data_IF_929103905250
#
_entry.id   IF_929103905250
#
_cell.length_a   1.000
_cell.length_b   1.000
_cell.length_c   1.000
_cell.angle_alpha   90.00
_cell.angle_beta   90.00
_cell.angle_gamma   90.00
#
_symmetry.space_group_name_H-M   'P 1'
#
loop_
_entity.id
_entity.type
_entity.pdbx_description
1 polymer ?
#
# COMPACT_ATOMS: atom_id res chain seq x y z
N UNK A 1 -58.29 25.65 10.99
CA UNK A 1 -57.27 26.00 11.95
C UNK A 1 -56.26 24.77 11.95
N UNK A 2 -56.57 23.80 11.90
CA UNK A 2 -55.95 22.17 11.79
C UNK A 2 -55.27 22.13 10.70
N UNK A 3 -55.12 22.49 9.71
CA UNK A 3 -54.49 22.69 8.03
C UNK A 3 -53.66 23.68 7.92
N UNK A 4 -53.84 24.88 8.67
CA UNK A 4 -52.77 26.30 8.94
C UNK A 4 -51.71 25.61 9.98
N UNK A 5 -51.87 24.55 10.82
CA UNK A 5 -51.10 24.48 11.53
C UNK A 5 -50.03 23.30 11.21
N UNK A 6 -50.50 22.26 9.88
CA UNK A 6 -49.53 21.28 9.24
C UNK A 6 -48.59 22.27 8.57
N UNK A 7 -49.24 22.97 8.12
CA UNK A 7 -48.42 23.91 7.00
C UNK A 7 -46.84 24.63 7.66
N UNK A 8 -47.19 25.39 8.92
CA UNK A 8 -46.50 25.87 9.89
C UNK A 8 -45.48 25.10 10.32
N UNK A 9 -45.71 23.72 10.44
CA UNK A 9 -44.67 23.10 11.06
C UNK A 9 -44.13 22.18 10.18
N UNK A 10 -44.40 22.02 8.97
CA UNK A 10 -43.53 21.99 7.86
C UNK A 10 -42.85 23.21 7.10
N UNK A 11 -43.01 24.30 7.12
CA UNK A 11 -41.84 25.12 6.88
C UNK A 11 -40.94 25.36 7.63
N UNK A 12 -41.07 24.83 9.04
CA UNK A 12 -40.01 25.00 10.59
C UNK A 12 -38.95 23.93 10.66
N UNK A 13 -39.86 22.73 9.86
CA UNK A 13 -38.58 22.00 9.90
C UNK A 13 -37.76 21.33 8.73
N UNK A 14 -38.29 22.06 7.03
CA UNK A 14 -37.40 22.65 6.34
C UNK A 14 -36.79 23.77 6.58
N UNK A 15 -36.65 24.57 7.23
CA UNK A 15 -36.01 25.68 7.52
C UNK A 15 -34.65 25.09 8.45
N UNK A 16 -34.74 24.21 9.41
CA UNK A 16 -34.43 23.93 10.36
C UNK A 16 -33.32 22.76 9.91
N UNK A 17 -33.29 22.49 8.45
CA UNK A 17 -32.16 21.31 7.98
C UNK A 17 -31.64 22.08 7.23
N UNK A 18 -31.57 23.13 6.58
CA UNK A 18 -30.86 24.15 5.61
C UNK A 18 -30.11 24.93 6.59
N UNK A 19 -30.67 25.35 7.89
CA UNK A 19 -29.61 26.03 8.49
C UNK A 19 -28.31 25.44 9.14
N UNK A 20 -28.47 23.92 9.43
CA UNK A 20 -27.76 22.61 9.65
C UNK A 20 -26.65 22.96 8.77
N UNK A 21 -27.29 22.59 7.15
CA UNK A 21 -26.50 22.29 5.97
C UNK A 21 -25.26 23.74 5.44
N UNK A 22 -25.75 25.07 5.82
CA UNK A 22 -24.83 26.10 5.50
C UNK A 22 -23.70 26.12 6.79
N UNK A 23 -23.99 25.78 7.81
CA UNK A 23 -23.11 25.78 9.10
C UNK A 23 -22.38 24.77 8.54
N UNK A 24 -22.15 23.63 8.53
CA UNK A 24 -21.16 22.58 8.23
C UNK A 24 -20.22 22.74 7.16
N UNK A 25 -20.98 23.67 6.03
CA UNK A 25 -20.40 23.85 4.65
C UNK A 25 -19.02 25.21 5.10
N UNK A 26 -19.48 26.04 6.13
CA UNK A 26 -18.98 26.78 6.48
C UNK A 26 -17.28 26.82 7.15
N UNK A 27 -17.62 25.76 8.11
CA UNK A 27 -16.89 25.27 8.96
C UNK A 27 -15.97 24.48 8.12
N UNK A 28 -16.48 23.95 7.17
CA UNK A 28 -15.66 22.81 5.94
C UNK A 28 -14.61 23.43 5.08
N UNK A 29 -15.18 25.46 5.21
CA UNK A 29 -14.49 26.15 4.46
C UNK A 29 -13.21 26.52 5.38
N UNK A 30 -13.42 26.90 6.34
CA UNK A 30 -12.34 27.75 7.16
C UNK A 30 -11.42 26.11 7.41
N UNK A 31 -11.58 24.95 7.35
CA UNK A 31 -10.95 23.86 7.92
C UNK A 31 -9.81 24.05 6.63
N UNK A 32 -10.65 24.18 5.50
CA UNK A 32 -10.17 23.96 3.75
C UNK A 32 -8.51 25.23 3.85
N UNK A 33 -9.53 26.29 4.49
CA UNK A 33 -8.44 27.20 4.08
C UNK A 33 -7.03 27.30 5.41
N UNK A 34 -7.11 27.09 6.47
CA UNK A 34 -6.27 26.44 7.22
C UNK A 34 -5.55 25.51 7.25
N UNK A 35 -5.81 24.22 6.62
CA UNK A 35 -4.86 23.45 5.74
C UNK A 35 -4.31 23.79 4.40
N UNK A 36 -5.09 24.44 3.56
CA UNK A 36 -4.01 25.12 2.75
C UNK A 36 -2.93 26.56 2.82
N UNK A 37 -2.95 26.93 4.21
CA UNK A 37 -1.77 27.70 4.76
C UNK A 37 -0.67 26.93 5.18
N UNK A 38 -1.18 25.68 4.95
CA UNK A 38 0.19 24.90 5.64
C UNK A 38 0.74 24.09 4.47
N UNK A 39 -0.11 24.50 3.31
CA UNK A 39 0.89 23.85 1.99
C UNK A 39 2.02 24.65 1.36
N UNK A 40 3.17 24.06 0.38
CA UNK A 40 3.49 22.99 0.42
C UNK A 40 3.61 21.80 1.44
N UNK A 41 3.64 21.10 1.53
CA UNK A 41 3.79 19.67 2.45
C UNK A 41 4.33 18.69 1.33
N UNK A 42 5.79 18.56 1.71
CA UNK A 42 6.00 17.15 1.62
C UNK A 42 6.04 15.99 2.28
N UNK A 43 5.61 14.84 1.19
CA UNK A 43 5.57 13.40 2.19
C UNK A 43 6.54 12.74 2.12
N UNK A 44 7.52 13.45 1.47
CA UNK A 44 8.99 12.53 1.32
C UNK A 44 9.35 13.15 0.01
N UNK A 45 10.26 12.33 -0.40
CA UNK A 45 10.97 12.07 -1.93
C UNK A 45 9.77 11.63 -3.01
N UNK A 46 8.75 11.36 -2.92
CA UNK A 46 8.04 10.71 -3.78
C UNK A 46 5.79 11.30 -4.14
N UNK A 47 6.18 12.41 -3.32
CA UNK A 47 4.79 13.15 -3.07
C UNK A 47 5.01 14.30 -2.42
N UNK A 48 4.12 15.25 -2.92
CA UNK A 48 3.77 16.65 -2.23
C UNK A 48 2.74 17.57 -2.61
N UNK A 49 2.03 17.68 -1.11
CA UNK A 49 0.51 17.91 -1.46
C UNK A 49 0.92 19.93 -1.51
N UNK A 50 0.33 20.31 -3.00
CA UNK A 50 0.97 21.53 -3.04
C UNK A 50 -0.63 22.93 -2.84
N UNK A 51 -2.24 22.10 -2.73
CA UNK A 51 -2.88 22.77 -2.28
C UNK A 51 -3.84 22.21 -1.77
N UNK A 52 -4.81 22.55 -1.27
CA UNK A 52 -6.23 22.29 -0.74
C UNK A 52 -7.63 23.34 -0.82
N UNK A 53 -8.31 23.17 -1.81
CA UNK A 53 -9.39 24.03 -1.96
C UNK A 53 -10.80 23.36 -2.33
N UNK A 54 -11.94 24.68 -1.50
CA UNK A 54 -13.18 24.30 -1.84
C UNK A 54 -13.38 24.45 -2.62
N UNK A 55 -13.70 23.90 -4.30
CA UNK A 55 -14.36 24.81 -5.12
C UNK A 55 -16.02 23.93 -5.29
N UNK A 56 -17.31 24.81 -5.78
CA UNK A 56 -18.25 23.94 -5.90
C UNK A 56 -18.69 22.65 -5.14
N UNK A 57 -18.67 23.14 -3.93
CA UNK A 57 -18.85 21.79 -2.74
C UNK A 57 -18.11 20.39 -3.04
N UNK A 58 -16.89 20.70 -3.42
CA UNK A 58 -15.66 19.98 -3.94
C UNK A 58 -14.35 20.37 -3.05
N UNK A 59 -14.26 19.45 -2.27
CA UNK A 59 -12.31 19.87 -1.66
C UNK A 59 -11.85 19.01 -2.79
N UNK A 60 -11.12 19.85 -3.25
CA UNK A 60 -9.57 19.30 -4.31
C UNK A 60 -8.43 19.60 -3.60
N UNK A 61 -7.49 18.17 -3.47
CA UNK A 61 -6.62 18.22 -3.14
C UNK A 61 -5.72 18.03 -4.37
N UNK A 62 -4.22 19.01 -4.47
CA UNK A 62 -3.30 18.57 -5.67
C UNK A 62 -2.25 18.38 -4.81
N UNK A 63 -1.81 16.91 -5.23
CA UNK A 63 -0.53 16.38 -5.34
C UNK A 63 0.47 16.87 -6.15
N UNK A 64 1.66 17.18 -6.20
CA UNK A 64 3.12 16.47 -7.20
C UNK A 64 3.66 15.17 -6.91
N UNK A 65 3.47 14.79 -8.06
CA UNK A 65 4.02 13.34 -7.98
C UNK A 65 5.68 13.18 -8.53
N UNK A 66 6.79 12.85 -8.14
CA UNK A 66 8.02 11.94 -8.73
C UNK A 66 7.48 10.92 -9.77
N UNK A 67 7.48 11.35 -10.38
CA UNK A 67 7.02 10.22 -11.97
C UNK A 67 8.37 9.38 -11.89
N UNK A 68 9.65 9.52 -11.99
CA UNK A 68 10.93 8.66 -11.24
C UNK A 68 10.36 7.32 -10.84
N UNK A 69 9.66 7.39 -9.38
CA UNK A 69 9.26 6.65 -8.84
C UNK A 69 7.96 6.21 -8.62
N UNK A 70 6.58 6.83 -9.10
CA UNK A 70 5.41 6.37 -9.78
C UNK A 70 4.67 7.16 -11.04
N UNK A 71 4.85 7.01 -11.63
CA UNK A 71 4.42 7.22 -12.75
C UNK A 71 2.89 7.44 -12.88
N UNK A 72 2.64 8.20 -12.96
CA UNK A 72 1.07 8.88 -13.54
C UNK A 72 0.14 7.99 -14.58
N UNK A 73 0.89 7.63 -15.21
CA UNK A 73 0.36 6.48 -15.91
C UNK A 73 -0.56 5.18 -15.05
N UNK A 74 0.14 4.55 -14.36
CA UNK A 74 -0.06 3.74 -13.30
C UNK A 74 -1.40 4.06 -12.55
N UNK A 75 -1.67 5.23 -12.20
CA UNK A 75 -2.78 5.72 -10.98
C UNK A 75 -3.73 5.87 -12.64
N UNK A 76 -3.81 6.02 -13.63
CA UNK A 76 -5.01 5.88 -14.35
C UNK A 76 -5.06 4.83 -14.94
N UNK A 77 -4.25 3.61 -14.60
CA UNK A 77 -4.72 2.21 -15.24
C UNK A 77 -5.27 1.81 -14.13
N UNK A 78 -4.45 1.90 -13.15
CA UNK A 78 -5.24 1.52 -11.78
C UNK A 78 -6.00 2.17 -11.24
N UNK A 79 -7.17 2.90 -11.91
CA UNK A 79 -7.76 3.65 -11.05
C UNK A 79 -8.68 3.29 -9.97
N UNK A 80 -9.46 2.45 -9.95
CA UNK A 80 -10.12 1.74 -8.81
C UNK A 80 -9.36 1.16 -7.84
N UNK A 81 -7.75 0.71 -7.88
CA UNK A 81 -7.28 0.09 -7.17
C UNK A 81 -6.48 1.35 -6.57
N UNK A 82 -6.09 2.28 -6.72
CA UNK A 82 -5.87 3.01 -6.27
C UNK A 82 -6.81 4.44 -5.86
N UNK A 83 -7.75 4.47 -5.86
CA UNK A 83 -9.34 5.30 -4.97
C UNK A 83 -9.34 4.30 -3.86
N UNK A 84 -9.57 2.72 -3.83
CA UNK A 84 -9.29 1.96 -2.77
C UNK A 84 -8.57 2.06 -1.55
N UNK A 85 -7.11 1.91 -2.08
CA UNK A 85 -5.84 2.46 -1.66
C UNK A 85 -6.28 3.89 -0.39
N UNK A 86 -6.43 4.95 -1.53
CA UNK A 86 -6.68 6.26 -0.99
C UNK A 86 -7.87 6.34 0.18
N UNK A 87 -8.98 5.65 -0.05
CA UNK A 87 -10.50 5.77 0.88
C UNK A 87 -9.49 5.44 2.12
N UNK A 88 -8.88 4.25 2.38
CA UNK A 88 -7.91 3.49 3.17
C UNK A 88 -7.41 4.31 4.33
N UNK A 89 -6.47 4.99 3.16
CA UNK A 89 -5.82 6.81 4.08
C UNK A 89 -6.74 7.68 4.96
N UNK A 90 -7.65 7.77 3.90
CA UNK A 90 -8.69 8.98 3.76
C UNK A 90 -9.36 8.54 5.55
N UNK A 91 -9.80 6.89 5.47
CA UNK A 91 -10.44 6.87 6.83
C UNK A 91 -9.58 6.84 8.20
N UNK A 92 -8.40 6.80 7.97
CA UNK A 92 -7.29 7.11 9.10
C UNK A 92 -7.44 7.96 10.09
N UNK A 93 -7.25 7.90 11.45
CA UNK A 93 -7.35 9.09 12.68
C UNK A 93 -6.81 10.30 12.22
N UNK A 94 -5.86 10.39 11.48
CA UNK A 94 -5.02 11.15 10.77
C UNK A 94 -5.59 12.53 9.62
N UNK A 95 -6.65 11.65 8.99
CA UNK A 95 -7.67 12.23 7.88
C UNK A 95 -8.76 12.35 8.49
N UNK A 96 -9.22 11.50 9.53
CA UNK A 96 -10.71 11.15 9.86
C UNK A 96 -11.73 12.86 10.18
N UNK A 97 -10.67 13.58 10.99
CA UNK A 97 -11.58 14.83 11.08
C UNK A 97 -11.85 15.99 9.76
N UNK A 98 -10.95 15.76 8.59
CA UNK A 98 -11.22 16.54 7.52
C UNK A 98 -12.33 16.14 7.01
N UNK A 99 -12.09 13.94 6.79
CA UNK A 99 -13.37 13.57 6.02
C UNK A 99 -14.69 13.99 6.79
N UNK A 100 -14.75 13.56 7.77
CA UNK A 100 -16.46 13.39 8.80
C UNK A 100 -16.39 15.43 8.37
N UNK A 101 -15.98 16.25 8.18
CA UNK A 101 -16.38 17.65 8.11
C UNK A 101 -16.80 18.01 6.45
N UNK A 102 -16.51 16.93 5.54
CA UNK A 102 -16.43 16.56 4.26
C UNK A 102 -17.68 16.03 4.09
N UNK A 103 -18.41 15.14 4.68
CA UNK A 103 -18.94 13.80 5.06
C UNK A 103 -20.31 14.71 5.56
N UNK A 104 -20.22 15.23 6.21
CA UNK A 104 -21.03 15.88 7.34
C UNK A 104 -22.05 17.76 6.52
N UNK A 105 -20.64 18.17 5.45
CA UNK A 105 -21.44 19.29 4.58
C UNK A 105 -21.82 18.73 3.23
N UNK A 106 -22.02 17.39 3.06
CA UNK A 106 -22.60 16.99 2.02
C UNK A 106 -21.76 16.92 0.93
N UNK A 107 -20.45 17.17 1.11
CA UNK A 107 -19.33 17.85 0.43
C UNK A 107 -18.86 16.42 -0.51
N UNK A 108 -17.90 17.32 -2.11
CA UNK A 108 -17.40 15.68 -2.58
C UNK A 108 -15.80 15.78 -2.03
N UNK A 109 -14.73 15.20 -2.17
CA UNK A 109 -13.28 15.17 -2.14
C UNK A 109 -12.93 14.47 -3.57
N UNK A 110 -11.95 15.53 -4.59
CA UNK A 110 -11.09 15.01 -5.18
C UNK A 110 -9.68 15.34 -4.80
N UNK A 111 -8.81 13.83 -5.49
CA UNK A 111 -7.26 13.92 -5.20
C UNK A 111 -7.13 13.87 -6.43
N UNK A 112 -5.69 15.36 -7.15
CA UNK A 112 -6.14 15.12 -8.08
C UNK A 112 -4.55 15.57 -8.38
N UNK A 113 -3.54 14.19 -8.60
CA UNK A 113 -2.12 13.87 -8.88
C UNK A 113 -1.36 14.57 -10.44
N UNK A 114 -0.52 15.26 -10.25
CA UNK A 114 0.17 15.77 -11.46
C UNK A 114 1.63 15.25 -11.32
N UNK A 115 2.50 14.84 -12.39
CA UNK A 115 3.56 14.61 -12.33
C UNK A 115 4.23 15.76 -12.53
N UNK A 116 5.55 15.39 -11.89
CA UNK A 116 6.16 16.88 -11.83
C UNK A 116 7.26 16.94 -13.16
N UNK A 117 7.16 15.78 -13.92
CA UNK A 117 7.98 15.64 -15.10
C UNK A 117 6.99 16.27 -16.65
N UNK A 118 6.28 15.60 -16.45
CA UNK A 118 5.43 15.30 -17.67
C UNK A 118 3.87 16.12 -17.44
N UNK A 119 3.87 16.75 -16.33
CA UNK A 119 2.31 17.70 -16.28
C UNK A 119 1.31 16.91 -16.41
N UNK A 120 1.24 15.73 -16.46
CA UNK A 120 0.03 14.91 -16.47
C UNK A 120 -0.61 14.48 -15.75
N UNK A 121 -1.47 14.41 -15.39
CA UNK A 121 -2.93 14.46 -14.38
C UNK A 121 -3.72 12.98 -14.33
N UNK A 122 -4.21 12.59 -13.59
CA UNK A 122 -4.88 11.87 -12.71
C UNK A 122 -5.73 12.44 -11.78
N UNK A 123 -6.96 11.80 -11.83
CA UNK A 123 -7.96 11.80 -10.56
C UNK A 123 -8.71 11.12 -10.17
N UNK A 124 -9.05 11.01 -8.63
CA UNK A 124 -9.58 10.08 -8.02
C UNK A 124 -10.63 11.10 -7.08
N UNK A 125 -12.12 10.39 -7.61
CA UNK A 125 -13.02 11.23 -7.41
C UNK A 125 -14.09 10.79 -5.90
N UNK A 126 -14.24 10.90 -4.80
CA UNK A 126 -14.98 10.47 -4.06
C UNK A 126 -16.31 10.96 -3.45
N UNK A 127 -17.39 10.64 -3.45
CA UNK A 127 -18.90 11.26 -2.91
C UNK A 127 -18.78 11.37 -1.63
N UNK A 128 -19.48 11.77 -0.57
CA UNK A 128 -19.95 12.00 0.67
C UNK A 128 -20.19 10.90 0.82
N UNK A 129 -20.77 10.06 0.39
CA UNK A 129 -21.26 8.18 0.16
C UNK A 129 -20.41 7.40 0.58
N UNK A 130 -19.79 7.46 -0.42
CA UNK A 130 -18.48 6.62 -0.42
C UNK A 130 -16.96 7.27 0.68
N UNK A 131 -17.17 8.36 0.74
CA UNK A 131 -16.03 8.59 2.08
C UNK A 131 -16.78 8.25 3.49
N UNK A 132 -17.88 8.21 3.70
CA UNK A 132 -18.61 8.03 4.82
C UNK A 132 -18.80 6.23 5.19
N UNK A 133 -19.32 5.72 3.83
CA UNK A 133 -18.88 4.12 4.36
C UNK A 133 -17.51 3.95 3.70
N UNK A 134 -16.74 4.56 3.61
CA UNK A 134 -15.52 4.38 3.93
C UNK A 134 -14.55 3.95 5.18
N UNK A 135 -15.36 5.37 6.01
CA UNK A 135 -14.66 5.77 7.20
C UNK A 135 -15.80 4.44 8.34
N UNK A 136 -16.72 4.39 7.93
CA UNK A 136 -17.50 3.02 8.75
C UNK A 136 -17.05 1.36 8.24
N UNK A 137 -16.96 1.27 7.28
CA UNK A 137 -15.71 0.32 7.30
C UNK A 137 -14.73 0.05 7.72
N UNK A 138 -13.75 0.97 7.67
CA UNK A 138 -12.49 1.06 8.63
C UNK A 138 -12.84 1.11 10.25
N UNK A 139 -14.05 1.86 10.71
CA UNK A 139 -14.40 1.52 11.71
C UNK A 139 -14.73 0.97 12.70
N UNK A 140 -15.24 -0.30 12.01
CA UNK A 140 -15.96 -1.66 12.00
C UNK A 140 -14.65 -2.66 12.22
N UNK A 141 -13.35 -2.01 11.60
CA UNK A 141 -12.29 -2.97 11.66
C UNK A 141 -11.75 -3.59 13.53
N UNK A 142 -11.05 -4.60 13.78
CA UNK A 142 -10.74 -5.08 14.83
C UNK A 142 -9.24 -4.09 14.39
N UNK A 143 -8.35 -3.91 15.75
CA UNK A 143 -6.90 -3.33 15.47
C UNK A 143 -5.91 -4.15 14.39
N UNK A 144 -6.35 -5.48 14.94
CA UNK A 144 -5.55 -6.39 14.02
C UNK A 144 -5.67 -6.06 12.54
N UNK A 145 -6.82 -6.05 11.63
CA UNK A 145 -7.52 -5.63 10.75
C UNK A 145 -6.90 -4.27 10.06
N UNK A 146 -7.23 -3.43 10.98
CA UNK A 146 -6.32 -2.31 10.90
C UNK A 146 -4.85 -2.17 10.71
N UNK A 147 -3.82 -2.47 11.36
CA UNK A 147 -2.62 -2.61 11.08
C UNK A 147 -2.52 -3.25 9.51
N UNK A 148 -3.40 -4.64 9.70
CA UNK A 148 -2.89 -5.66 8.38
C UNK A 148 -3.17 -4.85 6.97
N UNK A 149 -4.31 -3.46 6.98
CA UNK A 149 -4.75 -3.00 6.02
C UNK A 149 -3.70 -1.90 5.79
N UNK A 150 -3.57 -1.53 6.57
CA UNK A 150 -2.22 0.27 7.14
C UNK A 150 -0.90 -0.38 6.51
N UNK A 151 -0.67 -1.85 6.71
CA UNK A 151 0.41 -2.52 6.06
C UNK A 151 0.63 -2.47 4.28
N UNK A 152 -0.68 -2.93 4.16
CA UNK A 152 -0.88 -3.50 2.54
C UNK A 152 -1.30 -1.92 1.73
N UNK A 153 -1.54 -1.19 2.46
CA UNK A 153 -1.92 0.00 1.63
C UNK A 153 -0.65 0.72 1.39
N UNK A 154 0.04 1.04 2.27
CA UNK A 154 1.53 1.73 1.77
C UNK A 154 2.24 0.48 1.24
N UNK A 155 2.45 -0.31 0.90
CA UNK A 155 3.16 -1.72 0.36
C UNK A 155 2.76 -1.31 -1.26
N UNK A 156 1.23 -1.43 -1.72
CA UNK A 156 0.93 -1.23 -2.79
C UNK A 156 0.78 0.08 -3.31
N UNK A 157 1.11 1.29 -2.59
CA UNK A 157 1.41 2.82 -3.30
C UNK A 157 2.90 2.31 -4.15
N UNK A 158 3.68 1.48 -3.24
CA UNK A 158 5.40 1.47 -4.13
C UNK A 158 4.88 0.27 -5.23
N UNK A 159 4.12 -0.27 -5.78
CA UNK A 159 4.06 -1.44 -6.40
C UNK A 159 3.56 -0.86 -8.48
N UNK A 160 4.65 -1.57 -8.70
CA UNK A 160 5.76 -2.71 -9.15
C UNK A 160 6.73 -1.95 -8.54
N UNK A 161 7.36 -3.11 -7.70
CA UNK A 161 8.68 -2.74 -7.31
C UNK A 161 9.38 -3.50 -7.17
N UNK A 162 10.97 -3.27 -7.83
CA UNK A 162 11.90 -3.88 -8.22
C UNK A 162 12.77 -4.43 -6.52
N UNK A 163 12.91 -5.68 -6.68
CA UNK A 163 13.59 -6.35 -5.10
C UNK A 163 14.94 -6.41 -5.40
N UNK A 164 15.25 -7.33 -6.78
CA UNK A 164 16.43 -7.50 -6.65
C UNK A 164 16.52 -7.41 -7.97
N UNK A 165 17.73 -7.60 -9.42
CA UNK A 165 17.91 -7.74 -10.36
C UNK A 165 16.90 -8.87 -11.31
N UNK A 166 16.66 -9.59 -10.52
CA UNK A 166 15.93 -10.67 -11.23
C UNK A 166 13.98 -11.03 -10.99
N UNK A 167 13.92 -10.22 -9.81
CA UNK A 167 12.75 -10.11 -9.12
C UNK A 167 11.73 -9.04 -8.93
N UNK A 168 11.10 -8.51 -9.46
CA UNK A 168 9.72 -7.64 -9.42
C UNK A 168 8.52 -8.18 -8.69
N UNK A 169 8.31 -6.81 -7.50
CA UNK A 169 7.50 -7.36 -6.46
C UNK A 169 5.91 -6.69 -7.64
N UNK A 170 4.88 -7.72 -8.13
CA UNK A 170 3.90 -6.90 -9.10
C UNK A 170 2.76 -7.08 -8.25
N UNK A 171 2.59 -7.72 -6.86
CA UNK A 171 1.18 -7.69 -6.62
C UNK A 171 1.20 -7.69 -4.90
N UNK A 172 0.21 -7.33 -4.19
CA UNK A 172 -0.44 -7.62 -2.83
C UNK A 172 -1.28 -7.84 -2.62
N UNK A 173 -2.04 -8.84 -1.78
CA UNK A 173 -3.42 -9.19 -1.56
C UNK A 173 -3.52 -9.77 -0.36
N UNK A 174 -5.22 -9.62 0.37
CA UNK A 174 -5.40 -10.51 1.37
C UNK A 174 -7.02 -11.46 0.82
N UNK A 175 -6.32 -12.56 0.84
CA UNK A 175 -7.54 -13.27 0.81
C UNK A 175 -7.91 -13.76 2.33
N UNK A 176 -9.53 -14.47 2.13
CA UNK A 176 -9.48 -15.18 3.33
C UNK A 176 -8.70 -15.52 4.23
N UNK A 177 -7.98 -15.96 3.66
CA UNK A 177 -6.85 -17.20 4.53
C UNK A 177 -5.62 -16.93 4.39
N UNK A 178 -5.04 -15.86 3.75
CA UNK A 178 -3.66 -15.34 3.27
C UNK A 178 -3.27 -14.02 2.73
N UNK A 179 -2.36 -13.54 3.77
CA UNK A 179 -1.71 -12.57 2.87
C UNK A 179 -0.63 -13.00 1.48
N UNK A 180 -1.43 -12.38 0.55
CA UNK A 180 -0.58 -13.33 -0.94
C UNK A 180 0.29 -11.62 -1.78
N UNK A 181 1.59 -12.39 -1.22
CA UNK A 181 2.52 -11.50 -2.67
C UNK A 181 2.57 -11.96 -3.63
N UNK A 182 2.88 -11.49 -4.59
CA UNK A 182 2.80 -11.79 -6.19
C UNK A 182 4.56 -10.94 -6.57
N UNK A 183 5.25 -12.26 -6.93
CA UNK A 183 6.33 -11.55 -7.79
C UNK A 183 6.69 -12.03 -9.32
N UNK A 184 7.12 -11.36 -9.54
CA UNK A 184 7.46 -11.74 -11.43
C UNK A 184 8.92 -11.79 -11.61
N UNK A 185 9.49 -12.68 -11.96
CA UNK A 185 10.93 -13.69 -11.89
C UNK A 185 11.23 -13.04 -13.38
N UNK A 186 12.05 -12.62 -14.06
CA UNK A 186 13.00 -12.57 -15.42
C UNK A 186 13.83 -13.84 -15.47
N UNK A 187 13.68 -15.17 -15.85
CA UNK A 187 14.03 -16.49 -15.59
C UNK A 187 15.05 -16.43 -16.66
N UNK A 188 15.97 -15.94 -17.54
CA UNK A 188 17.13 -15.62 -18.48
C UNK A 188 18.15 -16.49 -16.97
N UNK A 189 18.40 -16.65 -15.70
CA UNK A 189 19.63 -16.42 -14.85
C UNK A 189 19.44 -17.96 -14.04
N UNK A 190 17.98 -18.46 -13.96
CA UNK A 190 17.93 -19.22 -12.79
C UNK A 190 18.87 -20.56 -13.37
N UNK A 191 18.20 -21.16 -14.38
CA UNK A 191 18.72 -22.49 -15.42
C UNK A 191 17.91 -24.01 -14.50
N UNK A 192 17.35 -23.63 -12.96
CA UNK A 192 16.80 -24.25 -12.42
C UNK A 192 14.64 -24.51 -12.54
N UNK A 193 14.55 -25.23 -11.52
CA UNK A 193 13.00 -25.31 -11.77
C UNK A 193 12.75 -24.63 -11.05
N UNK A 194 11.58 -23.44 -11.68
CA UNK A 194 10.70 -22.91 -10.96
C UNK A 194 10.28 -23.19 -9.13
N UNK A 195 10.02 -24.36 -9.39
CA UNK A 195 9.82 -25.55 -8.02
C UNK A 195 10.64 -25.56 -6.89
N UNK A 196 12.53 -25.80 -7.72
CA UNK A 196 13.48 -25.73 -6.43
C UNK A 196 13.75 -24.32 -6.21
N UNK A 197 13.84 -23.31 -7.16
CA UNK A 197 13.69 -22.19 -6.24
C UNK A 197 12.57 -21.55 -5.33
N UNK A 198 11.06 -22.05 -5.57
CA UNK A 198 10.56 -21.92 -4.69
C UNK A 198 10.67 -22.59 -2.89
N UNK A 199 10.83 -23.58 -3.29
CA UNK A 199 11.51 -24.35 -2.16
C UNK A 199 12.79 -23.41 -1.29
N UNK A 200 13.45 -23.52 -1.77
CA UNK A 200 14.80 -22.36 -1.34
C UNK A 200 14.49 -20.78 -0.52
N UNK A 201 13.35 -20.45 -1.58
CA UNK A 201 12.87 -18.85 -1.21
C UNK A 201 11.74 -19.19 0.18
N UNK A 202 11.18 -20.45 0.08
CA UNK A 202 10.42 -20.03 1.65
C UNK A 202 10.92 -20.09 2.68
N UNK A 203 12.22 -20.75 2.65
CA UNK A 203 13.11 -20.92 3.97
C UNK A 203 13.58 -19.49 4.18
N UNK A 204 14.15 -19.17 3.07
CA UNK A 204 15.04 -17.55 2.47
C UNK A 204 13.46 -16.31 2.99
N UNK A 205 12.47 -16.47 2.94
CA UNK A 205 11.54 -15.49 3.63
C UNK A 205 11.10 -16.22 4.84
N UNK A 206 11.15 -17.50 5.69
CA UNK A 206 10.98 -17.42 6.78
C UNK A 206 12.27 -16.89 7.85
N UNK A 207 13.52 -16.92 7.36
CA UNK A 207 14.81 -16.52 8.08
C UNK A 207 14.69 -15.41 7.65
N UNK A 208 13.93 -14.31 6.84
CA UNK A 208 13.71 -12.66 6.89
C UNK A 208 13.01 -12.44 8.17
N UNK A 209 12.24 -13.09 8.21
CA UNK A 209 10.74 -12.96 8.71
C UNK A 209 10.85 -12.61 10.37
N UNK A 210 12.18 -13.99 10.63
CA UNK A 210 12.39 -14.41 11.73
C UNK A 210 13.61 -13.08 12.05
N UNK A 211 14.11 -12.69 10.88
CA UNK A 211 15.23 -11.83 11.46
C UNK A 211 14.59 -9.97 11.52
N UNK A 212 13.46 -10.19 10.72
CA UNK A 212 12.94 -8.78 10.96
C UNK A 212 12.39 -8.53 12.08
N UNK A 213 11.46 -9.67 13.06
CA UNK A 213 10.76 -9.84 14.19
C UNK A 213 12.43 -9.27 15.53
N UNK A 214 13.21 -10.30 15.39
CA UNK A 214 14.45 -10.00 16.00
C UNK A 214 15.27 -8.81 15.98
N UNK A 215 15.05 -7.56 15.16
CA UNK A 215 15.14 -6.71 15.23
C UNK A 215 14.81 -6.04 16.11
N UNK A 216 15.90 -4.87 16.91
CA UNK A 216 16.13 -4.54 18.60
C UNK A 216 14.93 -2.84 17.99
N UNK A 217 13.96 -2.70 18.89
CA UNK A 217 13.77 -1.69 18.88
C UNK A 217 12.32 -1.52 18.28
N UNK A 218 11.46 -0.39 17.98
CA UNK A 218 10.35 -0.07 16.95
C UNK A 218 10.09 -0.77 15.47
N UNK A 219 11.38 -0.77 15.42
CA UNK A 219 10.69 -2.10 13.70
C UNK A 219 10.71 -3.21 14.34
N UNK A 220 11.42 -4.25 15.16
CA UNK A 220 11.46 -5.22 15.39
C UNK A 220 9.46 -5.57 16.02
N UNK A 221 9.51 -4.52 17.05
CA UNK A 221 8.14 -4.37 17.59
C UNK A 221 7.22 -4.24 16.38
N UNK A 222 7.46 -3.36 15.51
CA UNK A 222 6.36 -3.29 14.83
C UNK A 222 6.49 -4.88 13.73
N UNK A 223 7.09 -5.32 13.59
CA UNK A 223 7.27 -6.61 12.61
C UNK A 223 6.26 -7.87 13.37
N UNK A 224 6.75 -7.75 14.61
CA UNK A 224 6.05 -8.70 15.38
C UNK A 224 4.58 -8.25 15.93
N UNK A 225 3.98 -7.13 15.99
CA UNK A 225 2.42 -6.92 15.78
C UNK A 225 1.85 -7.65 14.58
N UNK A 226 2.54 -7.04 13.64
CA UNK A 226 2.20 -7.40 12.04
C UNK A 226 2.10 -8.78 11.81
N UNK A 227 2.75 -9.36 12.26
CA UNK A 227 2.69 -11.38 11.96
C UNK A 227 1.49 -11.41 12.76
N UNK A 228 1.76 -10.90 14.23
CA UNK A 228 0.40 -11.58 15.46
C UNK A 228 -0.85 -10.87 14.67
N UNK A 229 -0.81 -10.07 14.44
CA UNK A 229 -2.28 -9.39 13.43
C UNK A 229 -2.63 -10.49 12.27
N UNK A 230 -1.84 -10.90 11.54
CA UNK A 230 -2.01 -12.03 10.45
C UNK A 230 -2.31 -12.89 10.98
N UNK A 231 -2.05 -14.01 12.56
CA UNK A 231 -2.74 -15.24 13.11
C UNK A 231 -3.94 -14.91 13.62
N UNK A 232 -4.24 -13.35 14.09
CA UNK A 232 -5.42 -12.89 14.90
C UNK A 232 -6.93 -12.84 14.02
N UNK A 233 -6.39 -12.71 12.32
CA UNK A 233 -6.91 -12.44 11.26
C UNK A 233 -7.19 -14.01 10.73
N UNK A 234 -6.90 -14.98 11.32
CA UNK A 234 -6.67 -16.36 10.64
C UNK A 234 -5.81 -16.53 9.04
N UNK A 235 -5.06 -15.64 8.92
CA UNK A 235 -4.04 -14.97 7.52
C UNK A 235 -2.48 -15.64 8.20
N UNK A 236 -2.34 -16.97 6.81
CA UNK A 236 -1.01 -17.05 6.74
C UNK A 236 -0.27 -16.21 5.59
N UNK A 237 0.54 -16.50 5.30
CA UNK A 237 1.24 -15.99 4.22
C UNK A 237 1.13 -16.96 2.56
N UNK A 238 1.47 -16.25 1.83
CA UNK A 238 1.12 -16.67 0.28
C UNK A 238 2.22 -16.23 -0.37
N UNK A 239 3.12 -16.50 -1.01
CA UNK A 239 4.46 -16.08 -2.06
C UNK A 239 3.84 -16.69 -3.25
N UNK A 240 3.57 -15.95 -4.34
CA UNK A 240 3.31 -16.51 -5.97
C UNK A 240 4.23 -16.27 -6.68
N UNK A 241 5.45 -16.82 -7.31
CA UNK A 241 6.13 -16.37 -8.39
C UNK A 241 5.28 -16.40 -9.80
N UNK A 242 5.80 -15.80 -10.45
CA UNK A 242 5.23 -16.24 -12.09
C UNK A 242 6.58 -15.49 -12.96
N UNK A 243 7.13 -16.55 -13.83
CA UNK A 243 8.12 -15.90 -14.78
C UNK A 243 7.93 -15.66 -15.69
N UNK A 244 8.24 -14.11 -15.84
CA UNK A 244 7.67 -13.81 -17.22
C UNK A 244 8.12 -14.26 -18.87
N UNK A 245 9.12 -15.22 -18.64
CA UNK A 245 9.56 -15.59 -20.46
C UNK A 245 9.12 -16.84 -20.75
N UNK A 246 8.59 -17.44 -19.48
CA UNK A 246 8.18 -19.36 -19.47
C UNK A 246 6.49 -19.17 -19.08
N UNK A 247 5.92 -18.33 -18.56
CA UNK A 247 4.71 -18.30 -17.75
C UNK A 247 4.60 -18.98 -16.98
N UNK A 248 5.56 -19.92 -16.09
CA UNK A 248 5.40 -20.73 -15.25
C UNK A 248 4.87 -20.12 -14.19
N UNK A 249 4.32 -20.89 -12.93
CA UNK A 249 3.91 -20.31 -11.85
C UNK A 249 4.24 -21.50 -10.82
N UNK A 250 4.96 -20.94 -9.63
CA UNK A 250 5.09 -21.95 -8.41
C UNK A 250 4.33 -20.68 -6.93
N UNK A 251 4.64 -21.60 -6.03
CA UNK A 251 4.00 -21.48 -4.83
C UNK A 251 4.01 -21.49 -3.92
N UNK A 252 4.58 -20.94 -2.77
CA UNK A 252 4.56 -21.43 -1.24
C UNK A 252 3.64 -20.59 -0.82
N UNK A 253 3.62 -21.54 0.67
CA UNK A 253 2.54 -20.79 1.87
C UNK A 253 3.06 -21.22 3.42
N UNK A 254 3.20 -19.73 4.27
CA UNK A 254 3.44 -19.94 5.36
C UNK A 254 2.86 -19.67 6.43
N UNK A 255 2.21 -21.54 6.87
CA UNK A 255 0.93 -21.25 8.08
C UNK A 255 1.31 -20.59 9.08
N UNK A 256 0.03 -20.23 9.72
CA UNK A 256 -0.47 -19.75 10.89
C UNK A 256 0.64 -20.33 12.32
N UNK A 257 0.59 -21.83 12.08
CA UNK A 257 1.64 -22.80 12.73
C UNK A 257 2.96 -22.00 12.77
N UNK A 258 3.42 -22.30 11.21
CA UNK A 258 4.66 -21.58 10.87
C UNK A 258 5.34 -20.27 11.52
N UNK A 259 4.46 -19.30 11.09
CA UNK A 259 4.57 -17.90 11.91
C UNK A 259 4.51 -17.87 13.21
N UNK A 260 3.78 -18.83 13.80
CA UNK A 260 3.54 -18.65 15.56
C UNK A 260 4.94 -19.40 16.04
N UNK A 261 5.83 -20.01 15.02
CA UNK A 261 7.16 -21.05 15.45
C UNK A 261 8.16 -19.72 15.15
N UNK A 262 7.96 -19.09 14.30
CA UNK A 262 8.36 -17.80 14.35
C UNK A 262 8.93 -16.86 15.12
N UNK A 263 7.31 -16.34 15.86
CA UNK A 263 7.44 -15.42 16.83
C UNK A 263 7.64 -16.20 18.05
N UNK A 264 7.37 -17.49 18.32
CA UNK A 264 8.09 -17.83 19.50
C UNK A 264 9.72 -18.32 19.35
N UNK A 265 10.20 -17.94 18.34
CA UNK A 265 11.83 -18.00 18.38
C UNK A 265 11.80 -19.51 18.40
N UNK A 266 11.09 -20.41 18.14
CA UNK A 266 11.35 -21.57 17.84
C UNK A 266 11.25 -22.34 16.58
N UNK A 267 11.65 -21.52 15.85
CA UNK A 267 12.26 -21.57 14.02
C UNK A 267 13.65 -21.04 14.28
N UNK A 268 14.36 -22.38 14.11
CA UNK A 268 15.71 -22.50 14.19
C UNK A 268 16.26 -23.33 12.98
N UNK A 269 15.86 -22.50 12.05
CA UNK A 269 16.78 -23.03 10.72
C UNK A 269 17.91 -21.90 10.47
N UNK A 270 19.09 -22.60 10.40
CA UNK A 270 20.38 -21.76 10.36
C UNK A 270 20.04 -20.24 9.52
N UNK A 271 20.83 -19.34 9.63
CA UNK A 271 21.08 -18.22 8.99
C UNK A 271 21.46 -18.88 7.61
N UNK A 272 21.34 -18.33 6.23
CA UNK A 272 21.75 -19.20 5.38
C UNK A 272 23.13 -19.21 5.40
N UNK A 273 23.52 -20.04 5.69
CA UNK A 273 25.63 -20.15 5.70
C UNK A 273 26.12 -19.62 4.78
N UNK A 274 27.41 -19.50 4.49
CA UNK A 274 27.82 -19.15 3.70
C UNK A 274 28.46 -20.11 2.23
N UNK A 275 28.03 -21.18 2.72
CA UNK A 275 27.54 -22.50 1.83
C UNK A 275 26.53 -22.06 0.91
N UNK A 276 25.10 -21.87 1.93
CA UNK A 276 24.22 -21.44 0.73
C UNK A 276 24.18 -20.40 -0.39
N UNK A 277 25.03 -19.15 0.14
CA UNK A 277 24.82 -18.31 -0.25
C UNK A 277 26.09 -18.56 -2.02
N UNK A 278 26.68 -19.40 -1.10
CA UNK A 278 28.62 -20.01 -1.98
C UNK A 278 27.45 -20.79 -3.10
N UNK A 279 26.85 -21.57 -2.98
CA UNK A 279 25.91 -22.47 -3.40
C UNK A 279 25.02 -21.68 -4.68
N UNK A 280 24.10 -20.39 -4.23
CA UNK A 280 24.14 -19.55 -5.04
C UNK A 280 24.74 -19.17 -6.23
N UNK A 281 25.64 -18.51 -5.23
CA UNK A 281 27.07 -18.40 -6.32
C UNK A 281 27.84 -18.79 -7.27
N UNK A 282 27.84 -20.35 -6.67
CA UNK A 282 27.99 -21.15 -7.67
C UNK A 282 27.38 -21.81 -8.94
N UNK A 283 26.01 -21.76 -8.54
CA UNK A 283 25.22 -21.62 -9.59
C UNK A 283 24.86 -20.18 -10.78
N UNK A 284 25.76 -19.33 -9.91
CA UNK A 284 25.60 -18.13 -11.18
C UNK A 284 27.01 -18.03 -11.56
N UNK A 285 28.77 -18.92 -10.94
CA UNK A 285 29.44 -18.61 -12.09
C UNK A 285 29.55 -20.15 -12.35
N UNK A 286 28.86 -21.32 -12.60
CA UNK A 286 28.88 -21.98 -13.23
C UNK A 286 28.07 -21.80 -14.71
N UNK A 287 27.13 -20.80 -14.55
CA UNK A 287 26.87 -20.34 -15.50
C UNK A 287 27.75 -19.44 -16.95
N UNK A 288 28.39 -18.62 -16.14
CA UNK A 288 29.56 -18.11 -16.80
C UNK A 288 30.44 -19.23 -18.09
N UNK A 289 30.42 -19.94 -17.27
CA UNK A 289 31.25 -20.95 -18.06
C UNK A 289 30.93 -21.62 -19.69
N UNK A 290 29.76 -21.37 -18.67
CA UNK A 290 28.72 -22.54 -20.10
C UNK A 290 27.79 -21.44 -21.14
N UNK A 291 28.28 -19.89 -21.11
CA UNK A 291 27.94 -19.36 -22.23
C UNK A 291 28.97 -18.17 -22.95
N UNK A 292 29.81 -18.16 -22.32
CA UNK A 292 30.72 -17.62 -21.72
C UNK A 292 31.15 -15.90 -21.88
N UNK A 293 32.09 -15.07 -21.78
CA UNK A 293 32.69 -13.93 -20.32
C UNK A 293 31.95 -12.55 -21.56
N UNK A 294 31.31 -12.75 -22.60
CA UNK A 294 30.36 -11.91 -23.37
C UNK A 294 29.57 -11.32 -23.32
N UNK A 295 28.87 -11.91 -22.13
CA UNK A 295 27.14 -11.56 -21.86
C UNK A 295 27.08 -11.09 -20.83
N UNK A 296 28.51 -10.69 -19.55
CA UNK A 296 27.97 -9.92 -18.72
C UNK A 296 28.63 -9.37 -18.53
N UNK A 297 28.04 -7.43 -18.28
CA UNK A 297 28.78 -6.70 -18.65
C UNK A 297 29.39 -6.29 -16.79
N UNK A 298 30.47 -6.57 -16.99
CA UNK A 298 31.82 -6.31 -15.65
C UNK A 298 31.75 -5.07 -15.63
N UNK A 299 31.14 -4.54 -14.04
CA UNK A 299 31.49 -3.64 -13.55
C UNK A 299 33.14 -3.07 -13.11
N UNK A 300 33.82 -2.27 -13.46
CA UNK A 300 34.98 -1.70 -13.73
C UNK A 300 35.21 -1.13 -11.61
N UNK A 301 35.93 -1.95 -10.78
CA UNK A 301 36.43 -0.93 -9.42
C UNK A 301 36.30 0.30 -9.93
N UNK A 302 36.19 1.35 -9.30
CA UNK A 302 36.67 2.30 -8.71
C UNK A 302 36.22 2.35 -7.55
N UNK A 303 37.67 2.88 -6.97
CA UNK A 303 37.88 2.86 -5.76
C UNK A 303 37.41 4.12 -5.34
N UNK A 304 36.51 4.04 -3.70
CA UNK A 304 36.57 4.98 -2.77
C UNK A 304 37.42 4.49 -2.03
N UNK A 305 38.33 6.09 -1.66
CA UNK A 305 38.93 6.23 -0.07
C UNK A 305 37.97 6.73 1.02
#
# INVERSE_FOLDING_TARGET
MKTILKSLVLIFITSFCLVSCDENKKQLREQVQKFNNTCPISLGGIMTINSVVLQDNTVEMKFSINESITPISLINSHKEDFKENLSMILSRESSKIMVENIVKANASFVAIFVGEQSGTRAELDFTSDELRTAQERFSNMTESQKLIASNIVGMKMRLPAKVDDITTMTGLSITPSALVYKYEVNDYETGESINQFVGLMKNITMSQMAAQIAQDGIMGERNRKFYEALIDCGQGVKVEYHESNTGNRATFDISISEIKDILSGKYQKNAPTMEDWNNLGKAVEELEQVYGEDSVGYYEETDYY
#
